data_IF_284999743370
#
_entry.id   IF_284999743370
#
_cell.length_a   1.000
_cell.length_b   1.000
_cell.length_c   1.000
_cell.angle_alpha   90.00
_cell.angle_beta   90.00
_cell.angle_gamma   90.00
#
_symmetry.space_group_name_H-M   'P 1'
#
loop_
_entity.id
_entity.type
_entity.pdbx_description
1 polymer ?
#
# COMPACT_ATOMS: atom_id res chain seq x y z
N UNK A 1 14.70 9.64 -25.40
CA UNK A 1 13.79 10.43 -24.57
C UNK A 1 13.79 11.87 -23.50
N UNK A 2 15.23 11.87 -23.11
CA UNK A 2 16.02 12.89 -22.91
C UNK A 2 16.40 13.80 -23.46
N UNK A 3 16.99 13.42 -24.74
CA UNK A 3 17.43 14.18 -25.49
C UNK A 3 16.00 15.18 -26.01
N UNK A 4 15.01 14.59 -26.49
CA UNK A 4 13.92 14.81 -27.03
C UNK A 4 13.28 16.24 -25.74
N UNK A 5 13.48 15.43 -24.57
CA UNK A 5 12.78 16.53 -23.75
C UNK A 5 13.21 18.10 -23.88
N UNK A 6 15.21 17.42 -23.64
CA UNK A 6 15.87 18.60 -23.82
C UNK A 6 15.72 19.79 -25.31
N UNK A 7 15.41 19.18 -26.04
CA UNK A 7 14.86 19.66 -27.87
C UNK A 7 14.15 20.68 -27.35
N UNK A 8 12.84 20.31 -26.47
CA UNK A 8 11.41 21.19 -26.41
C UNK A 8 11.44 22.26 -25.25
N UNK A 9 12.27 21.88 -24.24
CA UNK A 9 12.98 22.80 -23.28
C UNK A 9 13.81 24.15 -23.99
N UNK A 10 14.34 23.74 -25.02
CA UNK A 10 15.12 24.91 -25.84
C UNK A 10 14.28 25.25 -26.63
N UNK A 11 13.21 24.83 -27.16
CA UNK A 11 12.52 25.68 -28.27
C UNK A 11 11.06 26.08 -27.26
N UNK A 12 11.31 26.22 -26.05
CA UNK A 12 10.50 26.88 -25.22
C UNK A 12 8.87 26.39 -25.65
N UNK A 13 8.64 25.02 -25.60
CA UNK A 13 7.78 23.86 -25.62
C UNK A 13 7.54 23.39 -24.08
N UNK A 14 6.62 23.27 -24.03
CA UNK A 14 5.91 22.57 -22.20
C UNK A 14 6.88 20.89 -22.55
N UNK A 15 7.49 20.33 -21.97
CA UNK A 15 8.10 19.12 -22.15
C UNK A 15 7.30 18.14 -21.16
N UNK A 16 6.52 18.81 -20.53
CA UNK A 16 5.69 18.02 -18.86
C UNK A 16 5.09 16.61 -19.48
N UNK A 17 4.66 16.37 -20.04
CA UNK A 17 4.17 14.93 -20.87
C UNK A 17 5.39 13.98 -20.99
N UNK A 18 6.38 14.58 -21.68
CA UNK A 18 7.38 13.40 -21.95
C UNK A 18 8.36 13.45 -20.65
N UNK A 19 8.22 14.18 -19.43
CA UNK A 19 9.00 14.06 -18.03
C UNK A 19 8.14 13.12 -17.65
N UNK A 20 7.18 13.65 -17.41
CA UNK A 20 5.93 12.34 -17.02
C UNK A 20 6.44 10.96 -16.99
N UNK A 21 6.54 10.73 -18.71
CA UNK A 21 6.91 9.24 -19.57
C UNK A 21 8.38 9.09 -18.97
N UNK A 22 9.28 9.74 -18.91
CA UNK A 22 10.66 9.27 -18.43
C UNK A 22 10.19 9.08 -17.31
N UNK A 23 9.96 9.81 -16.24
CA UNK A 23 9.80 9.29 -14.93
C UNK A 23 8.85 8.01 -14.50
N UNK A 24 7.67 7.28 -15.24
CA UNK A 24 7.15 6.25 -15.03
C UNK A 24 8.38 4.80 -15.67
N UNK A 25 9.15 5.19 -17.22
CA UNK A 25 9.82 4.66 -17.48
C UNK A 25 10.87 4.07 -16.43
N UNK A 26 11.49 5.25 -15.76
CA UNK A 26 12.52 5.19 -14.78
C UNK A 26 12.40 4.47 -13.87
N UNK A 27 11.17 4.47 -13.47
CA UNK A 27 10.28 3.73 -12.00
C UNK A 27 9.85 2.12 -12.21
N UNK A 28 9.59 1.84 -13.80
CA UNK A 28 9.50 0.67 -14.30
C UNK A 28 10.90 0.19 -14.22
N UNK A 29 12.10 0.57 -14.47
CA UNK A 29 13.41 0.20 -14.88
C UNK A 29 13.95 -0.05 -13.22
N UNK A 30 13.71 0.60 -12.42
CA UNK A 30 14.28 -0.03 -11.48
C UNK A 30 13.61 -0.72 -10.47
N UNK A 31 12.35 -1.19 -10.49
CA UNK A 31 11.46 -1.96 -10.34
C UNK A 31 12.03 -3.47 -10.56
N UNK A 32 12.04 -3.47 -12.06
CA UNK A 32 12.58 -4.27 -12.67
C UNK A 32 14.30 -5.21 -12.00
N UNK A 33 14.95 -4.06 -11.45
CA UNK A 33 16.14 -4.48 -11.12
C UNK A 33 16.30 -4.85 -9.64
N UNK A 34 14.77 -4.19 -8.89
CA UNK A 34 14.34 -5.37 -7.31
C UNK A 34 13.90 -6.13 -7.96
N UNK A 35 13.66 -7.06 -9.06
CA UNK A 35 13.33 -8.89 -8.85
C UNK A 35 13.97 -9.44 -7.83
N UNK A 36 12.63 -9.74 -6.73
CA UNK A 36 12.72 -11.10 -6.08
C UNK A 36 12.50 -12.03 -6.00
N UNK A 37 13.44 -12.99 -5.97
CA UNK A 37 13.25 -14.78 -6.08
C UNK A 37 12.08 -15.37 -5.07
N UNK A 38 10.56 -15.16 -5.92
CA UNK A 38 9.60 -15.24 -5.23
C UNK A 38 8.72 -16.46 -5.55
N UNK A 39 8.59 -17.38 -4.97
CA UNK A 39 7.67 -18.48 -5.17
C UNK A 39 6.08 -18.33 -4.94
N UNK A 40 5.40 -18.04 -6.19
CA UNK A 40 3.88 -18.03 -6.00
C UNK A 40 3.43 -19.73 -5.63
N UNK A 41 3.02 -19.95 -4.44
CA UNK A 41 2.54 -22.00 -4.53
C UNK A 41 0.81 -21.52 -4.67
N UNK A 42 0.00 -20.35 -4.74
CA UNK A 42 -1.69 -20.62 -5.06
C UNK A 42 -1.59 -18.85 -5.73
N UNK A 43 -2.95 -19.15 -6.16
CA UNK A 43 -3.55 -18.23 -7.11
C UNK A 43 -5.28 -17.98 -7.22
N UNK A 44 -5.62 -17.25 -6.53
CA UNK A 44 -7.44 -17.25 -6.35
C UNK A 44 -7.81 -15.95 -6.79
N UNK A 45 -8.99 -16.47 -8.11
CA UNK A 45 -9.43 -15.38 -8.75
C UNK A 45 -10.96 -14.92 -7.75
N UNK A 46 -11.02 -13.66 -7.06
CA UNK A 46 -11.78 -13.70 -6.29
C UNK A 46 -12.99 -12.08 -6.71
N UNK A 47 -14.12 -11.51 -6.26
CA UNK A 47 -14.53 -10.33 -6.47
C UNK A 47 -14.01 -9.37 -5.76
N UNK A 48 -13.70 -8.74 -6.06
CA UNK A 48 -13.16 -7.54 -5.82
C UNK A 48 -13.50 -6.71 -4.27
N UNK A 49 -14.80 -7.03 -3.94
CA UNK A 49 -15.41 -6.82 -2.68
C UNK A 49 -15.37 -7.54 -1.48
N UNK A 50 -14.76 -9.03 -2.03
CA UNK A 50 -14.68 -9.87 -1.15
C UNK A 50 -13.32 -10.62 -1.20
N UNK A 51 -12.26 -10.31 -1.88
CA UNK A 51 -10.87 -10.29 -1.52
C UNK A 51 -10.31 -10.44 0.03
N UNK A 52 -10.46 -10.00 1.04
CA UNK A 52 -10.16 -10.24 2.24
C UNK A 52 -10.47 -11.34 2.72
N UNK A 53 -11.26 -12.36 1.98
CA UNK A 53 -11.82 -13.72 2.50
C UNK A 53 -10.65 -15.02 2.67
N UNK A 54 -9.95 -14.46 0.97
CA UNK A 54 -8.90 -15.35 1.00
C UNK A 54 -7.52 -14.95 1.70
N UNK A 55 -7.66 -14.02 2.53
CA UNK A 55 -6.18 -13.67 3.43
C UNK A 55 -6.60 -14.76 4.76
N UNK A 56 -5.93 -15.75 5.24
CA UNK A 56 -5.79 -16.69 5.91
C UNK A 56 -4.81 -16.25 6.82
N UNK A 57 -4.54 -15.92 7.69
CA UNK A 57 -3.42 -15.28 8.67
C UNK A 57 -3.88 -16.49 10.35
N UNK A 58 -2.57 -16.19 10.38
CA UNK A 58 -2.44 -16.87 12.08
C UNK A 58 -2.61 -16.00 13.46
N UNK A 59 -3.05 -16.03 14.34
CA UNK A 59 -3.22 -14.93 15.32
C UNK A 59 -2.02 -14.50 15.88
N UNK A 60 -0.61 -15.18 15.49
CA UNK A 60 0.52 -13.95 16.05
C UNK A 60 0.65 -12.74 14.87
N UNK A 61 0.33 -13.07 13.95
CA UNK A 61 0.37 -12.04 12.73
C UNK A 61 -0.87 -11.09 12.72
N UNK A 62 -2.36 -10.90 13.81
CA UNK A 62 -2.96 -9.86 13.83
C UNK A 62 -4.16 -10.16 13.14
N UNK A 63 -5.18 -9.29 12.73
CA UNK A 63 -6.30 -9.48 12.27
C UNK A 63 -6.73 -8.27 11.20
N UNK A 64 -7.09 -9.08 10.07
CA UNK A 64 -7.81 -7.87 8.59
C UNK A 64 -8.99 -8.06 8.45
N UNK A 65 -9.60 -6.71 8.40
CA UNK A 65 -10.94 -6.51 8.71
C UNK A 65 -11.74 -5.68 7.81
N UNK A 66 -12.93 -5.14 7.28
CA UNK A 66 -12.96 -4.09 6.39
C UNK A 66 -13.46 -3.15 6.97
N UNK A 67 -12.79 -1.71 6.76
CA UNK A 67 -13.24 -0.57 7.43
C UNK A 67 -14.89 -0.62 8.33
N UNK A 68 -15.68 -0.80 7.15
CA UNK A 68 -16.96 -0.90 7.57
C UNK A 68 -17.59 -2.25 8.52
N UNK A 69 -16.84 -2.86 8.40
CA UNK A 69 -17.52 -4.03 9.22
C UNK A 69 -16.79 -3.88 10.36
N UNK A 70 -15.41 -3.46 10.80
CA UNK A 70 -14.79 -2.72 12.12
C UNK A 70 -15.97 -1.61 12.34
N UNK A 71 -15.78 -0.82 12.07
CA UNK A 71 -16.28 0.71 12.80
C UNK A 71 -17.45 0.24 12.45
N UNK A 72 -18.56 -0.52 11.98
CA UNK A 72 -19.59 -0.78 12.00
C UNK A 72 -20.35 0.26 11.44
N UNK A 73 -19.78 1.20 10.11
CA UNK A 73 -20.42 2.19 9.34
C UNK A 73 -21.01 1.69 8.45
N UNK A 74 -21.97 2.43 7.80
CA UNK A 74 -22.30 2.60 6.22
C UNK A 74 -21.77 3.86 5.60
N UNK A 75 -20.77 4.31 5.75
CA UNK A 75 -19.81 4.92 4.88
C UNK A 75 -19.03 4.37 3.82
N UNK A 76 -19.47 4.55 2.22
CA UNK A 76 -18.47 3.83 1.07
C UNK A 76 -17.23 4.20 1.43
N UNK A 77 -16.60 3.32 2.70
CA UNK A 77 -14.78 3.88 2.69
C UNK A 77 -14.16 1.98 2.35
N UNK A 78 -13.12 2.00 1.43
CA UNK A 78 -12.84 0.99 0.27
C UNK A 78 -11.44 0.72 1.15
N UNK A 79 -11.01 0.15 2.59
CA UNK A 79 -10.02 0.19 2.87
C UNK A 79 -10.52 -0.96 4.02
N UNK A 80 -9.24 -1.35 4.55
CA UNK A 80 -9.05 -2.27 5.15
C UNK A 80 -8.45 -1.62 6.71
N UNK A 81 -8.80 -2.62 7.80
CA UNK A 81 -8.04 -2.29 9.04
C UNK A 81 -7.61 -3.73 9.71
N UNK A 82 -6.00 -3.24 9.73
CA UNK A 82 -5.08 -3.69 10.07
C UNK A 82 -5.24 -3.82 11.78
N UNK A 83 -5.44 -4.80 12.82
CA UNK A 83 -5.32 -4.84 14.19
C UNK A 83 -3.76 -5.81 14.66
N UNK A 84 -3.28 -5.06 15.28
CA UNK A 84 -2.05 -5.93 15.62
C UNK A 84 -2.10 -7.48 16.87
N UNK A 85 -1.00 -8.20 16.55
CA UNK A 85 -1.44 -9.42 17.59
C UNK A 85 -2.18 -8.98 18.62
N UNK A 86 -1.38 -7.94 19.50
CA UNK A 86 -1.51 -7.35 20.98
C UNK A 86 -3.49 -6.90 21.14
N UNK A 87 -3.80 -6.59 20.05
CA UNK A 87 -5.23 -6.27 19.90
C UNK A 87 -5.16 -4.53 21.02
N UNK A 88 -3.82 -3.49 20.49
CA UNK A 88 -4.06 -2.76 21.44
C UNK A 88 -3.31 -1.65 20.42
N UNK A 89 -3.39 -1.74 19.37
CA UNK A 89 -3.15 -0.76 17.89
C UNK A 89 -4.00 -1.04 16.64
N UNK A 90 -4.11 -0.24 16.29
CA UNK A 90 -4.70 -0.49 14.77
C UNK A 90 -4.49 0.69 13.33
N UNK A 91 -4.50 -0.03 12.22
CA UNK A 91 -3.81 1.02 11.37
C UNK A 91 -5.30 0.85 10.09
N UNK A 92 -5.77 1.84 9.23
CA UNK A 92 -6.20 1.75 8.39
C UNK A 92 -5.68 3.18 7.47
N UNK A 93 -7.23 3.49 6.20
CA UNK A 93 -7.02 3.85 5.82
C UNK A 93 -8.01 4.94 5.41
N UNK A 94 -8.50 6.23 5.54
CA UNK A 94 -9.60 6.94 5.03
C UNK A 94 -9.26 8.42 4.48
N UNK A 95 -10.53 9.00 4.06
CA UNK A 95 -10.34 10.28 3.36
C UNK A 95 -11.30 11.10 4.39
N UNK A 96 -10.28 12.23 5.22
CA UNK A 96 -11.27 13.28 5.99
C UNK A 96 -11.85 14.49 5.25
N UNK A 97 -11.30 14.64 3.86
CA UNK A 97 -12.17 15.85 3.44
C UNK A 97 -12.52 15.20 2.19
N UNK A 98 -12.68 14.27 1.72
CA UNK A 98 -12.76 13.79 0.63
C UNK A 98 -12.70 13.28 -0.78
N UNK A 99 -11.22 14.18 -0.55
CA UNK A 99 -10.24 14.57 -1.60
C UNK A 99 -9.35 12.88 -2.04
N UNK A 100 -8.54 12.39 -0.98
CA UNK A 100 -7.53 11.26 -1.14
C UNK A 100 -7.69 10.75 0.22
N UNK A 101 -7.34 8.95 0.28
CA UNK A 101 -7.20 7.94 0.68
C UNK A 101 -5.87 8.64 1.85
N UNK A 102 -6.07 8.75 3.16
CA UNK A 102 -4.68 8.58 3.59
C UNK A 102 -4.85 7.83 5.05
N UNK A 103 -3.30 7.16 5.50
CA UNK A 103 -3.18 6.39 6.50
C UNK A 103 -3.60 6.62 8.00
N UNK A 104 -3.96 5.79 8.89
CA UNK A 104 -3.94 6.59 10.44
C UNK A 104 -3.63 5.13 10.91
N UNK A 105 -3.54 6.16 12.35
CA UNK A 105 -3.31 4.55 13.71
C UNK A 105 -3.94 5.49 14.69
N UNK A 106 -4.50 4.13 15.57
CA UNK A 106 -5.25 4.57 16.81
C UNK A 106 -4.45 3.33 17.83
N UNK A 107 -4.44 3.74 19.06
CA UNK A 107 -3.98 3.07 19.99
C UNK A 107 -5.15 2.53 21.05
N UNK A 108 -5.13 1.68 21.59
CA UNK A 108 -6.64 1.49 22.86
C UNK A 108 -5.69 1.93 24.13
N UNK A 109 -6.95 2.69 24.76
CA UNK A 109 -6.81 3.45 26.03
C UNK A 109 -7.81 2.54 27.03
N UNK A 110 -7.64 1.87 27.74
CA UNK A 110 -8.54 1.57 29.02
C UNK A 110 -10.16 0.90 28.41
N UNK A 111 -9.60 -0.28 27.20
CA UNK A 111 -10.72 -0.82 26.64
C UNK A 111 -11.13 0.13 25.69
N UNK A 112 -11.00 1.59 25.07
CA UNK A 112 -11.38 1.99 23.90
C UNK A 112 -10.20 2.76 23.44
N UNK A 113 -10.79 2.53 21.99
CA UNK A 113 -9.60 3.19 20.77
C UNK A 113 -9.31 5.06 20.91
N UNK A 114 -8.39 5.47 21.32
CA UNK A 114 -7.74 6.72 21.67
C UNK A 114 -8.55 7.36 20.21
N UNK A 115 -7.66 8.81 20.37
CA UNK A 115 -7.65 9.50 19.19
C UNK A 115 -7.25 8.92 18.19
N UNK A 116 -7.36 9.10 16.69
CA UNK A 116 -6.95 9.06 15.80
C UNK A 116 -6.19 10.12 15.15
N UNK A 117 -4.52 9.24 14.71
CA UNK A 117 -3.49 9.75 14.59
C UNK A 117 -3.00 9.28 13.30
N UNK A 118 -3.38 10.72 12.33
CA UNK A 118 -2.44 10.60 10.87
C UNK A 118 -0.74 10.33 10.88
N UNK A 119 -0.70 9.24 10.26
CA UNK A 119 0.70 8.89 9.97
C UNK A 119 1.18 10.13 9.26
N UNK A 120 2.68 10.09 9.14
CA UNK A 120 2.95 11.11 8.43
C UNK A 120 3.22 11.19 7.15
N UNK A 121 3.72 13.20 6.70
CA UNK A 121 3.80 13.13 5.06
C UNK A 121 4.91 12.37 4.16
N UNK A 122 5.80 11.67 5.09
CA UNK A 122 6.46 11.14 4.59
C UNK A 122 5.68 9.19 4.17
N UNK A 123 5.18 9.30 4.81
CA UNK A 123 3.80 8.22 4.34
C UNK A 123 3.15 8.48 3.74
N UNK A 124 2.32 8.93 3.81
CA UNK A 124 1.21 10.42 3.29
C UNK A 124 1.62 10.68 1.83
N UNK A 125 1.54 10.27 0.84
CA UNK A 125 2.06 11.02 -0.32
C UNK A 125 0.99 11.93 -0.36
N UNK A 126 0.93 12.68 -1.97
CA UNK A 126 -0.78 13.43 -2.52
C UNK A 126 -1.23 12.71 -3.52
N UNK A 127 -1.14 11.62 -3.18
CA UNK A 127 -2.48 10.49 -3.66
C UNK A 127 -2.49 9.73 -2.78
N UNK A 128 -3.47 8.66 -3.26
CA UNK A 128 -4.67 8.11 -2.38
C UNK A 128 -3.17 6.64 -1.91
N UNK A 129 -2.96 6.70 -0.37
CA UNK A 129 -2.78 5.70 0.60
C UNK A 129 -3.16 4.95 1.28
N UNK A 130 -3.35 3.67 1.22
CA UNK A 130 -4.19 2.64 1.69
C UNK A 130 -3.62 1.29 1.58
N UNK A 131 -4.64 0.46 2.58
CA UNK A 131 -4.39 -1.21 2.65
C UNK A 131 -3.06 -1.42 4.10
N UNK A 132 -2.65 -0.79 5.08
CA UNK A 132 -1.82 -0.86 5.66
C UNK A 132 -2.07 -2.43 6.63
N UNK A 133 -0.49 -3.02 6.38
CA UNK A 133 -0.30 -3.95 7.43
C UNK A 133 1.12 -3.69 7.99
N UNK A 134 1.09 -4.63 9.24
CA UNK A 134 2.40 -4.23 10.20
C UNK A 134 3.00 -5.69 10.30
N UNK A 135 3.98 -5.82 10.46
CA UNK A 135 4.94 -6.28 10.72
C UNK A 135 4.71 -7.07 12.35
N UNK A 136 5.05 -8.12 12.98
CA UNK A 136 5.22 -8.55 14.92
C UNK A 136 6.38 -7.61 15.38
N UNK A 137 7.24 -6.87 14.23
CA UNK A 137 7.89 -5.90 14.83
C UNK A 137 7.85 -4.67 15.03
N UNK A 138 6.24 -4.39 14.85
CA UNK A 138 5.63 -3.31 15.30
C UNK A 138 6.02 -1.97 14.48
N UNK A 139 7.49 -2.26 13.72
CA UNK A 139 7.75 -0.63 12.94
C UNK A 139 7.87 -0.72 11.62
N UNK A 140 7.59 -1.79 11.10
CA UNK A 140 7.94 -2.42 9.58
C UNK A 140 6.34 -1.89 9.20
N UNK A 141 6.21 -1.38 8.54
CA UNK A 141 4.62 -1.00 7.38
C UNK A 141 5.03 -1.14 6.17
N UNK A 142 3.74 -2.20 5.71
CA UNK A 142 3.84 -1.99 4.31
C UNK A 142 2.27 -2.07 4.00
N UNK A 143 2.20 -0.90 2.94
CA UNK A 143 0.92 -0.43 2.66
C UNK A 143 0.79 -0.16 0.97
N UNK A 144 0.00 0.55 0.54
CA UNK A 144 -0.39 0.55 -1.05
C UNK A 144 -0.63 1.77 -1.54
N UNK A 145 0.25 2.73 -2.41
CA UNK A 145 0.15 4.35 -2.56
C UNK A 145 -0.24 4.17 -3.86
N UNK A 146 -0.83 5.09 -4.56
CA UNK A 146 -0.86 5.47 -6.19
C UNK A 146 -0.06 6.58 -6.03
N UNK A 147 0.60 7.12 -5.33
CA UNK A 147 2.04 8.64 -5.28
C UNK A 147 2.74 7.65 -5.29
N UNK A 148 4.36 8.14 -4.78
CA UNK A 148 5.39 8.18 -4.33
C UNK A 148 6.16 7.13 -5.44
N UNK A 149 5.93 7.52 -6.20
CA UNK A 149 6.34 7.12 -7.96
C UNK A 149 5.85 6.06 -8.29
N UNK A 150 4.85 5.04 -7.86
CA UNK A 150 3.70 3.80 -8.13
C UNK A 150 3.41 4.27 -10.03
N UNK A 151 3.80 3.19 -10.73
CA UNK A 151 3.05 2.91 -12.00
C UNK A 151 1.84 2.16 -12.53
N UNK A 152 1.25 1.98 -11.78
CA UNK A 152 -0.20 1.19 -12.51
C UNK A 152 -1.46 1.73 -11.83
N UNK A 153 -1.20 2.76 -10.65
CA UNK A 153 -1.94 2.48 -10.05
C UNK A 153 -1.52 3.02 -8.64
N UNK A 154 -2.53 1.74 -7.49
CA UNK A 154 -1.80 1.02 -6.15
C UNK A 154 -0.64 0.69 -6.87
N UNK A 155 0.49 0.81 -6.09
CA UNK A 155 1.84 -0.14 -5.96
C UNK A 155 2.21 -0.17 -4.63
N UNK A 156 2.79 -1.57 -3.94
CA UNK A 156 3.37 -1.91 -2.76
C UNK A 156 4.53 -1.05 -2.54
N UNK A 157 4.69 -0.94 -1.21
CA UNK A 157 5.70 0.51 -0.65
C UNK A 157 5.52 -0.54 0.88
N UNK A 158 7.25 -0.32 1.32
CA UNK A 158 7.20 -0.84 2.48
C UNK A 158 8.35 0.31 3.23
N UNK A 159 8.34 0.35 4.77
CA UNK A 159 8.98 1.74 5.30
C UNK A 159 8.61 1.02 6.67
N UNK A 160 9.87 1.43 7.28
CA UNK A 160 10.46 1.27 9.25
C UNK A 160 9.95 2.94 10.18
N UNK A 161 9.40 2.45 11.07
CA UNK A 161 10.02 3.68 12.26
C UNK A 161 10.83 3.23 12.43
N UNK A 162 11.98 4.61 12.67
CA UNK A 162 12.81 5.15 13.44
C UNK A 162 12.55 5.35 14.74
N UNK A 163 13.05 4.72 15.66
CA UNK A 163 12.88 5.24 17.12
C UNK A 163 14.04 6.68 17.50
N UNK A 164 14.89 6.30 16.57
CA UNK A 164 16.44 7.12 17.47
C UNK A 164 15.80 8.52 16.63
N UNK A 165 15.21 8.84 15.32
CA UNK A 165 14.17 10.70 14.96
C UNK A 165 13.23 10.31 15.27
N UNK A 166 12.46 9.41 15.86
CA UNK A 166 10.78 9.73 15.71
C UNK A 166 9.76 9.51 14.59
N UNK A 167 10.42 9.05 13.62
CA UNK A 167 10.01 9.28 12.36
C UNK A 167 10.26 7.77 11.20
N UNK A 168 9.18 8.01 10.48
CA UNK A 168 9.99 6.45 9.53
C UNK A 168 11.04 7.25 8.06
N UNK A 169 11.40 5.68 8.34
CA UNK A 169 12.38 6.17 6.65
C UNK A 169 11.43 6.36 5.77
N UNK A 170 12.25 6.69 4.54
CA UNK A 170 11.59 7.07 3.19
C UNK A 170 11.22 5.66 2.65
N UNK A 171 10.04 5.73 2.20
CA UNK A 171 9.32 4.75 1.73
C UNK A 171 9.90 4.26 0.36
N UNK A 172 9.88 2.38 0.20
CA UNK A 172 10.40 1.59 -0.47
C UNK A 172 9.74 1.20 -1.15
N UNK A 173 9.88 1.39 -2.80
CA UNK A 173 8.64 0.51 -3.46
C UNK A 173 9.22 -0.89 -3.88
N UNK A 174 8.30 -1.86 -3.33
CA UNK A 174 8.51 -3.24 -3.72
C UNK A 174 8.76 -3.70 -5.49
N UNK A 175 9.79 -4.30 -5.22
CA UNK A 175 9.86 -5.04 -6.92
C UNK A 175 8.94 -5.68 -7.76
N UNK A 176 9.43 -6.63 -8.63
CA UNK A 176 8.83 -7.40 -9.17
C UNK A 176 9.01 -8.67 -8.53
N UNK A 177 8.31 -9.73 -8.29
CA UNK A 177 6.83 -9.79 -8.98
C UNK A 177 5.47 -8.83 -8.38
N UNK A 178 5.56 -8.05 -7.17
CA UNK A 178 4.83 -7.30 -6.12
C UNK A 178 4.39 -6.57 -7.25
N UNK A 179 4.95 -5.72 -7.56
CA UNK A 179 4.23 -4.70 -8.33
C UNK A 179 4.17 -4.76 -10.01
N UNK A 180 3.27 -3.99 -10.41
CA UNK A 180 2.83 -4.15 -12.00
C UNK A 180 2.27 -3.32 -12.53
N UNK A 181 2.31 -3.05 -14.01
CA UNK A 181 1.33 -1.44 -14.58
C UNK A 181 -0.13 -1.90 -13.53
N UNK A 182 -0.62 -2.56 -12.77
CA UNK A 182 -2.14 -2.65 -12.66
C UNK A 182 -2.05 -2.25 -11.14
N UNK A 183 -3.62 -2.03 -10.67
CA UNK A 183 -3.57 -2.33 -9.14
C UNK A 183 -2.59 -3.21 -8.12
N UNK A 184 -1.87 -2.61 -7.57
CA UNK A 184 -1.39 -4.31 -6.57
C UNK A 184 -1.42 -3.62 -4.71
N UNK A 185 -2.31 -4.39 -4.65
CA UNK A 185 -2.54 -4.38 -3.08
C UNK A 185 -2.60 -5.04 -1.77
N UNK A 186 -2.50 -4.38 -0.84
CA UNK A 186 -3.07 -5.28 0.18
C UNK A 186 -1.76 -6.09 1.27
N UNK A 187 -0.82 -5.86 0.79
CA UNK A 187 0.49 -6.95 0.86
C UNK A 187 0.70 -8.17 2.56
N UNK A 188 0.03 -8.42 2.89
CA UNK A 188 0.72 -9.28 4.18
C UNK A 188 1.74 -10.17 4.15
N UNK A 189 2.30 -10.67 5.22
CA UNK A 189 3.13 -11.46 6.00
C UNK A 189 2.92 -11.91 7.13
N UNK A 190 2.27 -13.52 7.01
CA UNK A 190 2.38 -14.04 8.46
C UNK A 190 3.48 -14.97 8.57
N UNK A 191 4.43 -14.13 9.12
CA UNK A 191 5.85 -14.45 9.55
C UNK A 191 5.99 -16.01 10.31
N UNK A 192 4.72 -16.21 11.30
CA UNK A 192 4.44 -17.64 11.86
C UNK A 192 4.89 -19.06 10.90
N UNK A 193 3.92 -18.27 9.89
CA UNK A 193 3.86 -19.74 8.39
C UNK A 193 4.68 -19.37 7.56
N UNK A 194 5.40 -18.66 7.45
CA UNK A 194 6.52 -18.13 6.20
C UNK A 194 5.70 -17.64 4.90
N UNK A 195 4.30 -17.45 4.76
CA UNK A 195 3.45 -17.26 4.08
C UNK A 195 3.37 -15.78 3.98
N UNK A 196 3.19 -14.93 2.58
CA UNK A 196 2.63 -13.59 2.06
C UNK A 196 1.17 -13.93 0.80
N UNK A 197 0.15 -13.01 1.23
CA UNK A 197 -0.48 -12.41 0.25
C UNK A 197 -0.44 -11.13 0.12
N UNK A 198 -0.83 -10.98 -1.54
CA UNK A 198 -1.54 -9.62 -1.96
C UNK A 198 -2.37 -10.15 -3.00
N UNK A 199 -3.02 -8.45 -3.03
CA UNK A 199 -4.05 -8.47 -4.01
C UNK A 199 -4.03 -8.14 -5.77
N UNK A 200 -3.90 -8.22 -6.82
CA UNK A 200 -3.53 -7.54 -7.96
C UNK A 200 -4.86 -7.64 -8.88
N UNK A 201 -4.93 -6.60 -9.88
CA UNK A 201 -6.16 -6.66 -10.85
C UNK A 201 -5.52 -7.00 -12.00
N UNK A 202 -4.15 -7.45 -12.29
CA UNK A 202 -3.51 -7.77 -13.32
C UNK A 202 -4.30 -8.83 -14.19
N UNK A 203 -4.17 -8.64 -15.31
CA UNK A 203 -4.76 -9.46 -16.23
C UNK A 203 -5.94 -10.19 -15.70
N UNK A 204 -7.21 -9.45 -14.85
CA UNK A 204 -8.51 -9.78 -14.26
C UNK A 204 -9.57 -9.03 -14.90
N UNK A 205 -10.59 -9.33 -14.88
CA UNK A 205 -12.07 -9.11 -15.93
C UNK A 205 -12.18 -7.62 -14.61
N UNK A 206 -12.82 -6.70 -15.12
CA UNK A 206 -13.55 -6.11 -14.22
C UNK A 206 -14.48 -6.18 -12.77
N UNK A 207 -13.83 -5.50 -11.93
CA UNK A 207 -14.56 -6.30 -10.94
C UNK A 207 -13.75 -7.76 -10.23
N UNK A 208 -13.27 -8.15 -10.87
CA UNK A 208 -12.16 -9.41 -10.33
C UNK A 208 -10.70 -8.93 -9.80
N UNK A 209 -10.44 -9.62 -8.71
CA UNK A 209 -8.78 -9.67 -8.26
C UNK A 209 -8.14 -11.00 -7.70
N UNK A 210 -7.10 -11.07 -8.03
CA UNK A 210 -6.55 -12.76 -7.70
C UNK A 210 -5.23 -12.25 -6.85
#
# INVERSE_FOLDING_TARGET
LEEYINLLAKKKQDPQSFETKLDLANNAQRMMEKVEDVQIIDSLVVDKGDFLSAYILSEESGTLDSYKDFFQTNEPVNSTVYKNQKGDKIYYAHSTDGDRYCLFTQSMLMDEWGDEKQLPMNINSNDDDNYPFVLSDGATIYYSSKGNGSIGGYDLFVTRYNINSDTYLAPEQLGMPFNSPYNDYMYVIDEFNDLGWFASDRYQPEGKVC
#
